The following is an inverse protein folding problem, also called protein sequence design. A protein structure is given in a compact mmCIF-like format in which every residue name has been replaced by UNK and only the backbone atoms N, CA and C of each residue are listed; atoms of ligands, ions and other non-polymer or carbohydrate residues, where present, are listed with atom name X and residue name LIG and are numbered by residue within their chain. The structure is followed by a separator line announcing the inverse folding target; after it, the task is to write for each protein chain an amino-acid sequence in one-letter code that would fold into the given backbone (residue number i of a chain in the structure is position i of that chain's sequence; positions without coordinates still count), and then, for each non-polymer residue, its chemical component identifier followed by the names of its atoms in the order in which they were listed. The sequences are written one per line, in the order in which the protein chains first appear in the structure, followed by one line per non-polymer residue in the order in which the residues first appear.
data_IF_330681010399
#
_entry.id   IF_330681010399
#
_cell.length_a   1.000
_cell.length_b   1.000
_cell.length_c   1.000
_cell.angle_alpha   90.00
_cell.angle_beta   90.00
_cell.angle_gamma   90.00
#
_symmetry.space_group_name_H-M   'P 1'
#
loop_
_entity.id
_entity.type
_entity.pdbx_description
1 polymer ?
#
# COMPACT_ATOMS: atom_id res chain seq x y z
N UNK A 1 -6.25 -1.42 -18.88
CA UNK A 1 -6.52 -0.89 -17.87
C UNK A 1 -5.09 -0.67 -16.94
N UNK A 2 -5.23 0.88 -16.63
CA UNK A 2 -3.64 1.17 -15.78
C UNK A 2 -4.18 0.94 -13.85
N UNK A 3 -3.04 0.61 -13.43
CA UNK A 3 -2.96 -0.21 -11.90
C UNK A 3 -1.81 0.94 -11.78
N UNK A 4 -2.63 1.88 -10.67
CA UNK A 4 -1.43 2.63 -10.23
C UNK A 4 -0.73 2.17 -8.51
N UNK A 5 0.44 2.19 -8.29
CA UNK A 5 0.87 1.99 -6.54
C UNK A 5 1.36 3.08 -6.03
N UNK A 6 0.40 3.65 -5.10
CA UNK A 6 0.79 4.95 -4.56
C UNK A 6 1.07 4.66 -2.64
N UNK A 7 1.92 4.62 -2.82
CA UNK A 7 1.90 5.13 -0.93
C UNK A 7 1.09 6.36 -0.69
N UNK A 8 0.58 6.41 0.14
CA UNK A 8 -0.16 7.67 0.54
C UNK A 8 0.26 8.06 1.78
N UNK A 9 0.95 8.21 3.10
CA UNK A 9 1.01 8.90 4.42
C UNK A 9 -0.32 9.28 4.69
N UNK A 10 -1.63 8.71 4.89
CA UNK A 10 -2.88 9.55 5.04
C UNK A 10 -2.47 9.73 6.68
N UNK A 11 -2.24 10.94 7.30
CA UNK A 11 -2.37 11.22 8.26
C UNK A 11 -3.63 11.20 9.23
N UNK A 12 -4.25 10.15 9.54
CA UNK A 12 -5.51 10.15 9.93
C UNK A 12 -5.15 10.44 11.23
N UNK A 13 -5.23 11.60 11.58
CA UNK A 13 -5.83 12.36 13.05
C UNK A 13 -7.32 11.42 13.71
N UNK A 14 -6.49 10.39 14.39
CA UNK A 14 -7.28 9.71 14.80
C UNK A 14 -8.67 10.49 16.10
N UNK A 15 -9.18 11.37 16.00
CA UNK A 15 -10.58 11.81 16.93
C UNK A 15 -9.80 13.70 17.35
N UNK A 16 -10.79 14.79 17.55
CA UNK A 16 -10.14 15.87 17.63
C UNK A 16 -9.88 15.91 19.56
N UNK A 17 -10.02 15.11 19.78
CA UNK A 17 -9.82 15.37 20.98
C UNK A 17 -8.03 14.61 21.36
N UNK A 18 -7.79 13.64 20.72
CA UNK A 18 -6.34 13.68 20.88
C UNK A 18 -5.20 14.48 19.85
N UNK A 19 -6.07 15.14 19.41
CA UNK A 19 -4.79 16.25 18.32
C UNK A 19 -4.78 17.70 19.65
N UNK A 20 -5.63 17.75 20.69
CA UNK A 20 -5.82 19.04 21.37
C UNK A 20 -4.67 18.61 22.40
N UNK A 21 -3.94 17.39 23.04
CA UNK A 21 -3.06 16.94 23.64
C UNK A 21 -1.61 16.65 23.47
N UNK A 22 -1.73 16.66 21.46
CA UNK A 22 -0.59 16.45 21.24
C UNK A 22 0.36 17.32 20.69
N UNK A 23 -0.71 18.73 20.13
CA UNK A 23 -0.03 20.08 20.23
C UNK A 23 0.38 21.07 21.44
N UNK A 24 -0.24 20.39 22.29
CA UNK A 24 0.56 20.87 24.00
C UNK A 24 1.35 20.02 24.81
N UNK A 25 2.18 18.99 24.17
CA UNK A 25 3.25 18.23 24.77
C UNK A 25 4.01 17.90 23.82
N UNK A 26 4.32 18.45 22.62
CA UNK A 26 6.08 17.67 22.10
C UNK A 26 5.66 16.21 21.47
N UNK A 27 4.37 15.58 21.49
CA UNK A 27 4.21 14.45 21.37
C UNK A 27 4.07 14.03 19.83
N UNK A 28 4.54 12.70 19.21
CA UNK A 28 5.04 12.63 17.67
C UNK A 28 3.02 12.46 17.42
N UNK A 29 2.44 12.93 16.57
CA UNK A 29 1.37 12.98 16.18
C UNK A 29 0.82 11.32 15.60
N UNK A 30 0.59 10.47 15.87
CA UNK A 30 0.25 8.78 15.27
C UNK A 30 0.12 9.04 13.89
N UNK A 31 1.06 8.95 12.81
CA UNK A 31 1.26 9.08 11.39
C UNK A 31 0.63 7.34 10.87
N UNK A 32 -0.40 7.11 10.71
CA UNK A 32 -0.50 6.09 9.85
C UNK A 32 -0.02 6.03 7.91
N UNK A 33 0.82 4.84 7.63
CA UNK A 33 1.33 4.19 6.55
C UNK A 33 -0.27 3.61 5.87
N UNK A 34 -0.65 3.94 4.50
CA UNK A 34 -2.25 3.59 3.97
C UNK A 34 -1.33 3.18 2.64
N UNK A 35 -1.47 2.37 2.51
CA UNK A 35 -1.49 1.83 0.96
C UNK A 35 -2.48 1.62 0.06
N UNK A 36 -3.01 2.14 -1.32
CA UNK A 36 -3.88 2.32 -1.73
C UNK A 36 -3.60 1.52 -2.99
N UNK A 37 -4.27 0.57 -3.51
CA UNK A 37 -4.07 0.25 -5.08
C UNK A 37 -5.74 0.78 -5.94
N UNK A 38 -5.95 1.42 -6.82
CA UNK A 38 -6.50 1.83 -7.54
C UNK A 38 -6.42 1.72 -9.12
N UNK A 39 -6.98 0.91 -9.93
CA UNK A 39 -7.09 1.34 -11.55
C UNK A 39 -8.43 2.32 -11.51
N UNK A 40 -7.97 2.64 -12.95
CA UNK A 40 -8.74 3.76 -13.80
C UNK A 40 -10.72 3.92 -13.54
N UNK A 41 -10.99 2.26 -12.78
CA UNK A 41 -12.37 2.29 -13.07
C UNK A 41 -12.53 1.88 -11.79
N UNK A 42 -12.00 1.67 -10.81
CA UNK A 42 -12.61 1.48 -9.46
C UNK A 42 -11.41 0.98 -8.20
N UNK A 43 -11.25 0.91 -6.78
CA UNK A 43 -10.41 1.24 -6.07
C UNK A 43 -9.97 -0.46 -5.42
N UNK A 44 -9.21 -0.93 -5.18
CA UNK A 44 -8.65 -2.42 -4.66
C UNK A 44 -9.09 -2.26 -3.09
N UNK A 45 -8.80 -1.29 -2.40
CA UNK A 45 -8.82 -0.77 -1.10
C UNK A 45 -8.03 0.02 -0.65
N UNK A 46 -8.26 0.58 0.65
CA UNK A 46 -6.35 0.94 1.79
C UNK A 46 -6.60 -0.18 2.52
N UNK A 47 -5.05 -1.02 2.46
CA UNK A 47 -4.44 -1.74 2.44
C UNK A 47 -3.33 -1.26 3.95
N UNK A 48 -3.93 -1.90 4.97
CA UNK A 48 -2.90 -1.40 5.94
C UNK A 48 -1.93 -2.54 6.49
N UNK A 49 -0.36 -2.01 6.91
CA UNK A 49 0.43 -2.65 7.83
C UNK A 49 -0.06 -2.10 9.14
N UNK A 50 -0.14 -2.77 10.08
CA UNK A 50 0.22 -2.57 11.15
C UNK A 50 0.31 -3.83 12.41
N UNK A 51 1.43 -3.36 13.79
CA UNK A 51 1.77 -4.49 14.39
C UNK A 51 0.79 -3.52 15.52
N UNK A 52 0.40 -4.35 16.78
CA UNK A 52 0.15 -4.16 17.57
C UNK A 52 1.34 -3.98 18.86
N UNK A 53 1.30 -2.70 19.24
CA UNK A 53 2.25 -2.49 20.18
C UNK A 53 1.79 -2.05 22.18
N UNK A 54 2.20 -3.17 22.64
CA UNK A 54 2.17 -3.30 24.05
C UNK A 54 2.00 -2.17 24.80
N UNK A 55 1.87 -1.06 24.23
CA UNK A 55 2.15 0.00 25.25
C UNK A 55 0.80 1.39 24.86
N UNK A 56 0.44 1.17 23.90
CA UNK A 56 -0.44 2.27 23.51
C UNK A 56 -0.91 2.07 21.95
N UNK A 57 -1.20 1.36 21.64
CA UNK A 57 -2.33 0.95 20.20
C UNK A 57 -1.21 0.28 19.04
N UNK A 58 -2.25 0.46 17.80
CA UNK A 58 -1.45 -0.01 16.19
C UNK A 58 -0.09 1.03 16.04
N UNK A 59 0.94 0.13 15.80
CA UNK A 59 2.01 0.97 15.20
C UNK A 59 2.33 0.56 13.71
N UNK A 60 2.59 1.84 12.60
CA UNK A 60 2.38 1.41 11.43
C UNK A 60 4.09 0.90 10.97
N UNK A 61 4.24 -0.42 10.20
CA UNK A 61 5.05 -1.04 9.99
C UNK A 61 5.81 -0.87 8.81
N UNK A 62 7.39 -0.36 8.65
CA UNK A 62 8.17 -0.23 7.71
C UNK A 62 7.81 -1.40 6.68
N UNK A 63 7.56 -1.25 5.45
CA UNK A 63 7.09 -1.92 3.92
C UNK A 63 8.71 -2.72 3.79
N UNK A 64 8.51 -4.02 3.68
CA UNK A 64 9.45 -4.53 3.44
C UNK A 64 9.28 -5.01 2.14
N UNK A 65 10.42 -6.08 1.27
CA UNK A 65 9.54 -6.33 0.26
C UNK A 65 8.55 -7.39 0.24
N UNK A 66 8.50 -8.49 0.97
CA UNK A 66 8.27 -9.48 1.53
C UNK A 66 6.62 -9.36 1.91
N UNK A 67 6.60 -8.31 2.05
CA UNK A 67 4.85 -7.39 2.63
C UNK A 67 4.30 -7.06 1.49
N UNK A 68 5.20 -6.27 0.34
CA UNK A 68 4.57 -5.92 -0.56
C UNK A 68 4.22 -7.54 -1.82
N UNK A 69 5.20 -8.20 -2.00
CA UNK A 69 4.58 -9.45 -2.82
C UNK A 69 2.85 -10.14 -1.80
N UNK A 70 2.86 -10.29 -0.52
CA UNK A 70 1.86 -10.91 0.12
C UNK A 70 0.95 -10.34 -0.19
N UNK A 71 0.79 -9.06 -0.54
CA UNK A 71 -0.28 -8.06 -0.69
C UNK A 71 -0.73 -8.71 -2.65
N UNK A 72 -0.01 -8.19 -2.91
CA UNK A 72 -0.22 -8.76 -4.57
C UNK A 72 -0.63 -9.99 -4.56
N UNK A 73 -0.04 -10.78 -3.87
CA UNK A 73 -0.65 -12.18 -4.37
C UNK A 73 -2.54 -12.46 -3.60
N UNK A 74 -2.05 -12.19 -2.09
CA UNK A 74 -3.57 -12.42 -1.69
C UNK A 74 -4.52 -11.35 -1.73
N UNK A 75 -4.51 -9.86 -2.26
CA UNK A 75 -5.71 -9.32 -2.38
C UNK A 75 -5.70 -8.47 -3.89
N UNK A 76 -4.09 -8.05 -4.25
CA UNK A 76 -4.43 -7.17 -5.38
C UNK A 76 -4.82 -8.47 -6.67
N UNK A 77 -3.73 -9.38 -6.99
CA UNK A 77 -4.39 -9.82 -8.24
C UNK A 77 -5.47 -10.96 -8.16
N UNK A 78 -5.95 -11.36 -7.02
CA UNK A 78 -7.31 -11.95 -6.87
C UNK A 78 -8.38 -10.52 -6.75
N UNK A 79 -8.30 -9.80 -6.48
CA UNK A 79 -9.11 -8.76 -6.81
C UNK A 79 -9.92 -7.87 -8.73
N UNK A 80 -8.73 -7.98 -9.06
CA UNK A 80 -7.79 -7.83 -10.28
C UNK A 80 -8.77 -9.20 -11.29
N UNK A 81 -8.92 -10.65 -10.47
CA UNK A 81 -9.51 -11.29 -11.40
C UNK A 81 -11.29 -11.51 -11.17
N UNK A 82 -11.24 -11.26 -10.32
CA UNK A 82 -13.07 -10.75 -10.18
C UNK A 82 -13.67 -9.91 -10.98
N UNK A 83 -12.69 -8.84 -11.44
CA UNK A 83 -13.06 -8.06 -12.01
C UNK A 83 -13.14 -7.62 -13.79
N UNK A 84 -12.53 -9.38 -14.14
CA UNK A 84 -12.31 -9.48 -15.12
C UNK A 84 -10.99 -8.46 -15.80
N UNK A 85 -10.13 -7.82 -15.05
CA UNK A 85 -9.43 -6.75 -15.41
C UNK A 85 -8.04 -7.34 -15.09
N UNK A 86 -7.75 -8.39 -14.65
CA UNK A 86 -6.13 -8.85 -14.80
C UNK A 86 -5.11 -8.97 -15.94
N UNK A 87 -6.52 -9.33 -16.63
CA UNK A 87 -5.55 -9.59 -18.60
C UNK A 87 -4.82 -8.15 -19.39
N UNK A 88 -5.84 -7.48 -18.64
CA UNK A 88 -5.83 -6.05 -19.34
C UNK A 88 -4.86 -4.73 -18.46
N UNK A 89 -4.48 -5.21 -17.01
CA UNK A 89 -4.25 -4.42 -16.27
C UNK A 89 -2.72 -4.16 -16.84
N UNK A 90 -2.10 -3.50 -16.78
CA UNK A 90 -0.29 -2.50 -16.27
C UNK A 90 -0.25 -1.76 -15.66
N UNK A 91 0.87 -2.45 -14.95
CA UNK A 91 1.17 -2.36 -12.95
C UNK A 91 2.44 -0.46 -13.41
N UNK A 92 2.22 -0.05 -12.90
CA UNK A 92 2.93 1.74 -12.53
C UNK A 92 3.28 1.39 -11.17
N UNK A 93 4.36 1.67 -10.90
CA UNK A 93 5.10 2.16 -9.46
C UNK A 93 5.87 3.24 -9.10
N UNK A 94 6.39 3.25 -7.72
CA UNK A 94 7.19 4.53 -7.32
C UNK A 94 8.74 3.71 -7.26
N UNK A 95 9.24 4.43 -7.31
CA UNK A 95 11.04 4.17 -7.41
C UNK A 95 11.70 3.54 -6.05
N UNK A 96 10.47 3.01 -4.64
CA UNK A 96 10.59 2.46 -3.42
C UNK A 96 11.69 1.67 -3.46
N UNK A 97 12.42 0.89 -2.89
CA UNK A 97 13.64 -0.26 -2.87
C UNK A 97 12.47 -1.59 -2.85
N UNK A 98 11.63 -1.24 -1.75
CA UNK A 98 10.84 -2.61 -1.63
C UNK A 98 9.80 -2.76 -2.54
N UNK A 99 9.35 -1.94 -3.62
CA UNK A 99 8.78 -2.52 -4.71
C UNK A 99 10.01 -2.77 -5.93
N UNK A 100 10.75 -2.17 -5.62
CA UNK A 100 11.85 -2.30 -6.89
C UNK A 100 12.90 -4.08 -6.51
N UNK A 101 12.62 -4.25 -5.36
CA UNK A 101 13.16 -5.36 -5.14
C UNK A 101 12.95 -6.82 -6.27
N UNK A 102 13.98 -7.58 -6.16
CA UNK A 102 13.93 -8.58 -6.90
C UNK A 102 12.33 -9.59 -7.19
N UNK A 103 12.43 -10.14 -5.57
CA UNK A 103 11.00 -11.10 -5.96
C UNK A 103 9.75 -10.57 -6.24
N UNK A 104 9.49 -9.23 -5.73
CA UNK A 104 8.48 -7.75 -6.17
C UNK A 104 8.89 -7.93 -7.74
N UNK A 105 9.68 -7.68 -8.26
CA UNK A 105 9.37 -7.27 -9.80
C UNK A 105 9.39 -8.01 -10.87
N UNK A 106 10.28 -9.82 -10.01
CA UNK A 106 10.26 -10.44 -11.62
C UNK A 106 8.53 -11.31 -10.81
N UNK A 107 7.89 -10.98 -9.58
CA UNK A 107 6.34 -11.79 -9.79
C UNK A 107 5.71 -10.80 -10.08
N UNK A 108 5.84 -9.29 -10.58
CA UNK A 108 5.30 -8.40 -11.56
C UNK A 108 5.26 -8.75 -12.78
N UNK A 109 6.11 -8.85 -13.50
CA UNK A 109 6.74 -9.26 -14.77
C UNK A 109 5.53 -10.68 -15.03
N UNK A 110 5.75 -11.68 -14.16
CA UNK A 110 5.36 -13.01 -14.75
C UNK A 110 3.55 -12.69 -14.48
N UNK A 111 3.63 -12.17 -13.65
CA UNK A 111 1.70 -11.65 -13.54
C UNK A 111 1.42 -10.55 -14.96
N UNK A 112 1.85 -9.55 -15.06
CA UNK A 112 1.34 -8.36 -15.73
C UNK A 112 1.90 -7.87 -16.89
N UNK A 113 3.31 -8.87 -17.09
CA UNK A 113 4.51 -8.55 -18.32
C UNK A 113 5.06 -7.43 -17.64
N UNK A 114 6.05 -7.70 -18.52
CA UNK A 114 7.13 -6.15 -18.63
C UNK A 114 6.59 -4.69 -18.26
N UNK A 115 7.13 -3.88 -17.77
CA UNK A 115 6.72 -2.69 -18.16
C UNK A 115 7.30 -2.01 -19.17
N UNK A 116 6.01 -2.08 -19.90
CA UNK A 116 6.36 -0.89 -21.60
C UNK A 116 6.32 0.47 -20.91
N UNK A 117 7.74 1.05 -20.71
CA UNK A 117 7.88 2.40 -21.16
C UNK A 117 7.35 3.05 -21.91
N UNK A 118 6.13 3.79 -21.49
CA UNK A 118 5.24 4.54 -22.66
C UNK A 118 6.61 5.34 -23.46
#
# INVERSE_FOLDING_TARGET
MKLIFRFIPITVASGLRQIYECTQRNYCIPSITVWCEFTGSFIIGPLFFETQCSVNGWKTVTVIAQRCLMLLREKVVPCLGETAALSTAKFIQDGATSHTANPVKEFLIQTFGEEKNP
#
